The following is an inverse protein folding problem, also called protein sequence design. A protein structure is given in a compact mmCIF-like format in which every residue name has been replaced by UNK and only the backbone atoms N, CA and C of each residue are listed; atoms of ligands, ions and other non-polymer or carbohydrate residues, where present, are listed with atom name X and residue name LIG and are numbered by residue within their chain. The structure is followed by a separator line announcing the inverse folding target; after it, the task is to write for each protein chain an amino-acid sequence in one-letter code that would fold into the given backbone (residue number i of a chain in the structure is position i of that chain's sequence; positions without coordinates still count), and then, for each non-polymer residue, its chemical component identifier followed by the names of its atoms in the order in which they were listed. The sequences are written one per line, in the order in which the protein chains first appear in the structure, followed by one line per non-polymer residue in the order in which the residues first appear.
data_IF_834224274609
#
_entry.id   IF_834224274609
#
_cell.length_a   1.000
_cell.length_b   1.000
_cell.length_c   1.000
_cell.angle_alpha   90.00
_cell.angle_beta   90.00
_cell.angle_gamma   90.00
#
_symmetry.space_group_name_H-M   'P 1'
#
loop_
_entity.id
_entity.type
_entity.pdbx_description
1 polymer ?
#
# COMPACT_ATOMS: atom_id res chain seq x y z
N UNK A 1 -5.80 -18.78 -14.82
CA UNK A 1 -6.20 -19.31 -13.73
C UNK A 1 -5.05 -19.54 -12.60
N UNK A 2 -3.61 -19.83 -13.26
CA UNK A 2 -2.84 -20.16 -12.36
C UNK A 2 -2.22 -18.59 -11.99
N UNK A 3 -1.83 -17.87 -13.38
CA UNK A 3 -1.01 -16.46 -13.26
C UNK A 3 -2.01 -15.49 -12.11
N UNK A 4 -3.54 -15.41 -11.86
CA UNK A 4 -4.10 -14.68 -10.87
C UNK A 4 -3.97 -15.25 -9.38
N UNK A 5 -3.45 -16.57 -9.51
CA UNK A 5 -3.70 -16.94 -7.89
C UNK A 5 -2.05 -16.72 -7.57
N UNK A 6 -1.01 -16.91 -8.36
CA UNK A 6 0.30 -15.89 -7.98
C UNK A 6 0.26 -14.55 -7.95
N UNK A 7 -0.29 -14.03 -8.53
CA UNK A 7 -0.68 -12.21 -8.13
C UNK A 7 -1.48 -12.05 -7.13
N UNK A 8 -2.35 -12.57 -6.92
CA UNK A 8 -2.70 -12.55 -5.23
C UNK A 8 -1.94 -12.85 -4.42
N UNK A 9 -1.32 -14.34 -4.05
CA UNK A 9 -0.24 -14.59 -3.31
C UNK A 9 0.71 -13.59 -3.24
N UNK A 10 1.21 -12.76 -4.38
CA UNK A 10 2.43 -11.40 -4.26
C UNK A 10 1.69 -10.58 -3.60
N UNK A 11 0.13 -9.91 -3.89
CA UNK A 11 -0.56 -9.13 -2.80
C UNK A 11 -0.81 -9.46 -1.44
N UNK A 12 -0.95 -10.67 -0.59
CA UNK A 12 -1.12 -11.16 0.25
C UNK A 12 -0.57 -10.42 1.61
N UNK A 13 0.91 -9.62 1.54
CA UNK A 13 1.52 -8.96 2.27
C UNK A 13 0.47 -7.52 2.29
N UNK A 14 0.54 -7.14 0.80
CA UNK A 14 -0.01 -5.46 1.29
C UNK A 14 -1.27 -5.52 1.66
N UNK A 15 -2.83 -6.98 1.27
CA UNK A 15 -3.88 -6.76 1.93
C UNK A 15 -3.88 -7.52 3.01
N UNK A 16 -2.94 -8.31 3.63
CA UNK A 16 -2.83 -8.42 5.05
C UNK A 16 -2.41 -7.49 6.16
N UNK A 17 -1.59 -6.43 5.38
CA UNK A 17 -1.21 -5.18 6.47
C UNK A 17 -2.21 -3.69 6.26
N UNK A 18 -2.89 -3.91 5.32
CA UNK A 18 -3.72 -2.88 4.79
C UNK A 18 -5.29 -3.28 5.49
N UNK A 19 -5.64 -4.26 5.76
CA UNK A 19 -6.89 -4.47 6.39
C UNK A 19 -6.64 -4.88 7.87
N UNK A 20 -5.84 -4.40 8.48
CA UNK A 20 -5.46 -4.71 9.61
C UNK A 20 -6.42 -3.70 11.04
N UNK A 21 -6.25 -2.22 10.56
CA UNK A 21 -7.21 -1.53 11.18
C UNK A 21 -7.60 -0.42 9.47
N UNK A 22 -8.47 0.39 9.75
CA UNK A 22 -9.16 1.14 8.88
C UNK A 22 -8.32 2.18 8.94
N UNK A 23 -7.59 3.19 9.63
CA UNK A 23 -6.84 4.59 9.70
C UNK A 23 -5.61 4.10 9.14
N UNK A 24 -4.93 2.92 9.36
CA UNK A 24 -3.80 2.21 8.63
C UNK A 24 -3.73 1.58 7.46
N UNK A 25 -5.13 1.67 7.24
CA UNK A 25 -5.66 1.65 5.90
C UNK A 25 -5.57 2.76 5.16
N UNK A 26 -6.20 3.57 5.37
CA UNK A 26 -6.87 5.10 4.75
C UNK A 26 -5.30 5.20 4.41
N UNK A 27 -4.28 5.85 6.06
CA UNK A 27 -2.60 5.96 5.70
C UNK A 27 -1.93 5.25 4.56
N UNK A 28 -1.88 4.09 4.87
CA UNK A 28 -1.32 3.43 3.84
C UNK A 28 -1.67 3.92 2.12
N UNK A 29 -3.30 3.47 1.80
CA UNK A 29 -3.68 3.94 0.17
C UNK A 29 -3.19 5.66 0.14
N UNK A 30 -2.85 6.31 1.00
CA UNK A 30 -3.12 8.09 0.90
C UNK A 30 -1.39 8.21 0.70
N UNK A 31 -0.90 7.26 1.27
CA UNK A 31 1.09 7.31 1.02
C UNK A 31 1.19 6.52 -0.36
N UNK A 32 0.70 5.44 -0.81
CA UNK A 32 0.70 5.08 -1.79
C UNK A 32 0.65 5.56 -3.21
N UNK A 33 -0.91 6.21 -3.05
CA UNK A 33 -1.01 7.22 -3.94
C UNK A 33 -0.45 8.59 -4.20
N UNK A 34 0.26 9.23 -2.95
CA UNK A 34 1.33 10.29 -3.50
C UNK A 34 2.17 10.01 -4.06
N UNK A 35 2.90 8.34 -3.53
CA UNK A 35 3.99 7.94 -4.40
C UNK A 35 3.66 7.75 -5.87
N UNK A 36 2.26 7.69 -6.58
CA UNK A 36 2.02 7.33 -7.80
C UNK A 36 1.74 9.30 -8.63
N UNK A 37 1.67 10.25 -7.71
CA UNK A 37 1.55 11.44 -7.95
C UNK A 37 0.27 11.43 -8.27
N UNK A 38 -0.81 10.66 -7.94
CA UNK A 38 -2.28 11.01 -7.83
C UNK A 38 -2.85 12.21 -6.74
N UNK A 39 -1.90 12.13 -5.40
CA UNK A 39 -2.24 13.22 -4.69
C UNK A 39 -1.09 13.66 -4.55
N UNK A 40 -1.22 15.06 -3.93
CA UNK A 40 0.09 16.06 -3.19
C UNK A 40 0.68 16.16 -1.76
N UNK A 41 -0.56 15.07 -1.12
CA UNK A 41 -0.29 15.37 0.37
C UNK A 41 -0.37 13.85 1.00
N UNK A 42 -0.29 13.32 1.79
CA UNK A 42 -0.54 11.68 2.45
C UNK A 42 -1.41 12.65 3.77
N UNK A 43 -1.23 13.48 4.43
CA UNK A 43 -2.37 14.10 5.27
C UNK A 43 -3.79 13.65 5.13
N UNK A 44 -3.87 13.18 6.75
CA UNK A 44 -5.31 12.09 6.86
C UNK A 44 -6.22 14.24 8.04
N UNK A 45 -7.52 13.94 7.32
CA UNK A 45 -8.46 14.76 7.94
C UNK A 45 -8.67 14.27 9.81
N UNK A 46 -8.51 13.06 9.83
CA UNK A 46 -8.75 12.99 10.99
C UNK A 46 -7.85 12.84 11.74
N UNK A 47 -8.05 13.86 13.23
CA UNK A 47 -6.83 13.82 14.45
C UNK A 47 -6.04 12.47 14.89
N UNK A 48 -5.27 12.50 15.02
CA UNK A 48 -4.68 11.14 16.07
C UNK A 48 -4.12 10.40 15.45
N UNK A 49 -3.97 10.06 14.38
CA UNK A 49 -3.51 8.88 13.60
C UNK A 49 -2.02 9.42 13.58
N UNK A 50 -0.93 8.18 13.86
CA UNK A 50 0.35 8.88 13.82
C UNK A 50 1.22 7.41 13.42
N UNK A 51 1.98 7.64 12.24
CA UNK A 51 2.44 6.72 12.09
C UNK A 51 3.65 6.40 13.65
N UNK A 52 4.18 5.24 14.08
CA UNK A 52 5.08 4.64 14.70
C UNK A 52 6.31 4.05 13.39
N UNK A 53 7.68 3.95 13.85
CA UNK A 53 8.94 4.04 13.21
C UNK A 53 8.70 2.76 12.23
N UNK A 54 8.13 1.71 13.08
CA UNK A 54 7.89 0.14 12.29
C UNK A 54 7.13 0.19 10.97
N UNK A 55 5.73 0.44 11.81
CA UNK A 55 4.28 0.59 10.99
C UNK A 55 5.04 1.39 9.48
N UNK A 56 5.51 2.45 9.39
CA UNK A 56 5.85 3.33 8.37
C UNK A 56 6.86 2.75 7.25
N UNK A 57 7.76 1.75 8.30
CA UNK A 57 9.14 1.33 7.37
C UNK A 57 8.29 0.36 6.76
N UNK A 58 7.39 -0.68 7.32
CA UNK A 58 6.39 -1.78 6.55
C UNK A 58 5.50 -1.44 5.08
N UNK A 59 4.90 0.22 5.42
CA UNK A 59 4.32 0.51 4.74
C UNK A 59 4.69 0.91 3.20
N UNK A 60 5.90 1.91 3.64
CA UNK A 60 7.37 1.84 2.54
C UNK A 60 7.43 0.65 1.40
N UNK A 61 7.97 -0.28 2.67
CA UNK A 61 8.18 -1.82 1.55
C UNK A 61 7.41 -2.21 0.81
N UNK A 62 6.25 -2.48 1.54
CA UNK A 62 4.81 -2.91 0.89
C UNK A 62 4.60 -2.37 -0.51
N UNK A 63 4.72 -0.85 -0.09
CA UNK A 63 4.46 0.08 -1.50
C UNK A 63 5.24 -0.34 -2.72
N UNK A 64 6.39 -0.34 -2.14
CA UNK A 64 7.67 -0.51 -3.27
C UNK A 64 7.19 -1.53 -4.18
N UNK A 65 6.56 -2.73 -3.22
CA UNK A 65 6.50 -4.26 -4.07
C UNK A 65 5.27 -4.15 -4.75
N UNK A 66 3.81 -3.60 -4.08
CA UNK A 66 2.73 -3.15 -4.68
C UNK A 66 3.43 -2.38 -6.16
N UNK A 67 4.11 -1.75 -6.42
CA UNK A 67 4.29 -0.71 -7.64
C UNK A 67 5.37 -1.27 -8.38
N UNK A 68 5.88 -2.45 -8.09
CA UNK A 68 6.89 -3.40 -9.09
C UNK A 68 5.85 -4.37 -9.46
N UNK A 69 4.87 -4.94 -8.51
CA UNK A 69 3.88 -5.58 -8.97
C UNK A 69 2.90 -4.75 -10.44
N UNK A 70 2.43 -3.73 -10.01
CA UNK A 70 1.89 -2.99 -11.14
C UNK A 70 2.52 -3.02 -11.97
N UNK A 71 3.64 -2.67 -12.19
CA UNK A 71 4.99 -2.20 -12.98
C UNK A 71 4.89 -2.97 -14.37
N UNK A 72 4.90 -4.83 -13.78
CA UNK A 72 5.01 -5.93 -14.01
C UNK A 72 3.45 -6.42 -14.83
N UNK A 73 2.64 -6.10 -14.32
CA UNK A 73 1.34 -6.45 -15.12
C UNK A 73 1.03 -5.45 -16.28
N UNK A 74 1.36 -3.82 -15.51
CA UNK A 74 1.08 -3.19 -16.67
C UNK A 74 1.88 -3.33 -17.79
N UNK A 75 2.78 -3.47 -17.80
CA UNK A 75 3.88 -3.96 -19.09
C UNK A 75 3.57 -4.96 -20.23
N UNK A 76 2.86 -5.32 -19.58
CA UNK A 76 2.20 -6.78 -20.18
C UNK A 76 0.59 -7.00 -21.16
#
# INVERSE_FOLDING_TARGET
RQGAVELFHRLLPVLAFTNQEIRTSIAFFKRLLVRKGVFRSEEMRWPGFRWDAYNVRIADELIEQYLAIEGEVGAG
#
